data_IF_398487365879
#
_entry.id   IF_398487365879
#
_cell.length_a   1.000
_cell.length_b   1.000
_cell.length_c   1.000
_cell.angle_alpha   90.00
_cell.angle_beta   90.00
_cell.angle_gamma   90.00
#
_symmetry.space_group_name_H-M   'P 1'
#
loop_
_entity.id
_entity.type
_entity.pdbx_description
1 polymer ?
#
# COMPACT_ATOMS: atom_id res chain seq x y z
N UNK A 1 -8.20 -6.99 -21.54
CA UNK A 1 -6.62 -6.77 -21.14
C UNK A 1 -6.65 -5.52 -20.25
N UNK A 2 -6.26 -5.52 -18.66
CA UNK A 2 -6.17 -4.93 -18.08
C UNK A 2 -4.97 -4.15 -17.89
N UNK A 3 -5.57 -2.77 -17.69
CA UNK A 3 -4.25 -1.61 -17.98
C UNK A 3 -3.61 -0.99 -16.34
N UNK A 4 -1.95 -1.05 -16.28
CA UNK A 4 -1.78 -0.43 -15.52
C UNK A 4 -1.95 1.01 -14.81
N UNK A 5 -2.56 0.83 -13.72
CA UNK A 5 -2.84 2.31 -12.72
C UNK A 5 -0.92 3.05 -12.64
N UNK A 6 -0.66 3.60 -13.59
CA UNK A 6 0.42 4.40 -13.00
C UNK A 6 0.04 5.92 -12.20
N UNK A 7 1.36 6.34 -11.82
CA UNK A 7 1.53 7.04 -10.78
C UNK A 7 0.41 8.34 -11.12
N UNK A 8 0.31 8.87 -11.62
CA UNK A 8 -0.33 9.92 -13.03
C UNK A 8 -1.67 9.61 -12.13
N UNK A 9 -2.21 8.58 -12.10
CA UNK A 9 -3.78 8.09 -11.98
C UNK A 9 -4.05 8.27 -10.34
N UNK A 10 -2.91 7.91 -9.44
CA UNK A 10 -3.23 8.30 -8.22
C UNK A 10 -3.30 9.68 -7.88
N UNK A 11 -2.40 10.43 -8.62
CA UNK A 11 -2.36 11.86 -8.44
C UNK A 11 -4.07 12.44 -8.97
N UNK A 12 -4.56 11.65 -10.02
CA UNK A 12 -5.90 12.84 -10.27
C UNK A 12 -6.60 12.29 -9.33
N UNK A 13 -6.53 10.94 -8.70
CA UNK A 13 -7.66 10.75 -7.76
C UNK A 13 -7.71 11.35 -6.71
N UNK A 14 -6.48 11.66 -5.81
CA UNK A 14 -6.27 12.35 -5.24
C UNK A 14 -7.05 13.92 -5.18
N UNK A 15 -6.70 14.10 -6.23
CA UNK A 15 -7.36 15.81 -6.87
C UNK A 15 -8.53 15.57 -7.05
N UNK A 16 -9.37 14.70 -7.61
CA UNK A 16 -10.91 15.00 -8.31
C UNK A 16 -11.64 14.13 -7.21
N UNK A 17 -11.13 13.62 -5.98
CA UNK A 17 -12.21 13.16 -4.85
C UNK A 17 -10.96 13.17 -3.60
N UNK A 18 -10.73 14.18 -3.24
CA UNK A 18 -9.96 15.09 -2.01
C UNK A 18 -10.71 14.48 -0.47
N UNK A 19 -11.85 14.31 -0.23
CA UNK A 19 -12.60 13.62 0.71
C UNK A 19 -12.74 12.01 0.67
N UNK A 20 -11.86 10.95 -0.04
CA UNK A 20 -11.95 9.92 -0.67
C UNK A 20 -11.41 9.05 1.19
N UNK A 21 -12.60 8.01 1.62
CA UNK A 21 -12.24 7.50 2.58
C UNK A 21 -11.34 6.15 2.85
N UNK A 22 -12.37 5.59 1.31
CA UNK A 22 -11.91 4.01 0.79
C UNK A 22 -11.19 4.10 -0.21
N UNK A 23 -10.39 3.43 -0.36
CA UNK A 23 -9.63 2.81 -1.44
C UNK A 23 -9.10 1.70 -1.62
N UNK A 24 -9.84 0.51 -2.19
CA UNK A 24 -9.68 -0.65 -3.03
C UNK A 24 -8.94 -0.58 -4.42
N UNK A 25 -7.82 -1.07 -4.47
CA UNK A 25 -7.12 -1.01 -5.73
C UNK A 25 -7.07 -2.63 -5.70
N UNK A 26 -7.79 -2.99 -6.86
CA UNK A 26 -7.47 -4.57 -7.57
C UNK A 26 -7.10 -3.99 -8.99
N UNK A 27 -5.71 -4.69 -9.38
CA UNK A 27 -4.58 -4.67 -10.49
C UNK A 27 -3.44 -5.16 -10.26
N UNK A 28 -3.58 -6.61 -11.17
CA UNK A 28 -2.48 -7.33 -10.90
C UNK A 28 -1.24 -7.29 -11.79
N UNK A 29 -1.75 -6.20 -12.79
CA UNK A 29 -0.20 -5.67 -13.48
C UNK A 29 0.63 -4.68 -13.09
N UNK A 30 2.08 -4.89 -13.30
CA UNK A 30 2.85 -4.15 -12.88
C UNK A 30 2.79 -2.69 -13.85
N UNK A 31 3.36 -1.72 -12.42
CA UNK A 31 3.31 -0.27 -12.84
C UNK A 31 4.70 -0.69 -14.44
N UNK A 32 4.30 0.50 -15.14
CA UNK A 32 5.39 0.82 -16.33
C UNK A 32 6.78 1.34 -15.35
N UNK A 33 7.89 0.71 -15.35
CA UNK A 33 9.47 1.31 -15.30
C UNK A 33 9.31 2.80 -15.97
N UNK A 34 8.82 3.06 -16.44
CA UNK A 34 9.42 4.10 -17.38
C UNK A 34 8.73 5.46 -17.02
N UNK A 35 7.82 5.08 -15.68
CA UNK A 35 7.01 6.15 -15.43
C UNK A 35 8.36 7.01 -14.17
N UNK A 36 9.21 6.52 -14.16
CA UNK A 36 10.54 6.91 -13.54
C UNK A 36 11.17 7.71 -14.40
N UNK A 37 11.04 7.41 -15.24
CA UNK A 37 11.69 8.00 -16.85
C UNK A 37 11.07 9.50 -17.25
N UNK A 38 10.36 10.12 -16.50
CA UNK A 38 9.34 10.96 -17.34
C UNK A 38 9.70 11.68 -18.14
N UNK A 39 9.21 11.67 -19.42
CA UNK A 39 9.40 11.98 -21.14
C UNK A 39 9.29 13.57 -21.37
N UNK A 40 9.22 14.31 -20.17
CA UNK A 40 9.55 15.73 -19.62
C UNK A 40 10.80 15.82 -19.15
N UNK A 41 11.46 16.14 -19.62
CA UNK A 41 13.18 16.88 -19.04
C UNK A 41 13.07 17.91 -18.26
N UNK A 42 12.44 17.29 -17.27
CA UNK A 42 12.55 18.27 -15.61
C UNK A 42 12.70 17.08 -14.45
N UNK A 43 13.66 16.88 -14.63
CA UNK A 43 14.02 16.38 -12.91
C UNK A 43 13.73 16.93 -11.64
N UNK A 44 11.81 16.94 -11.70
CA UNK A 44 11.49 17.42 -10.34
C UNK A 44 11.41 16.20 -9.60
N UNK A 45 11.46 16.63 -8.24
CA UNK A 45 10.82 14.92 -7.45
C UNK A 45 9.42 14.86 -7.74
N UNK A 46 9.46 13.41 -7.92
CA UNK A 46 7.61 13.04 -8.01
C UNK A 46 7.06 13.75 -6.94
N UNK A 47 5.42 14.80 -7.04
CA UNK A 47 4.51 15.05 -6.67
C UNK A 47 4.02 14.04 -5.50
N UNK A 48 4.50 13.79 -4.51
CA UNK A 48 3.76 12.97 -3.34
C UNK A 48 2.42 12.88 -2.99
N UNK A 49 1.73 12.02 -3.57
CA UNK A 49 0.31 12.47 -3.66
C UNK A 49 -0.21 12.43 -1.88
N UNK A 50 -1.63 12.84 -1.74
CA UNK A 50 -1.66 13.32 -0.24
C UNK A 50 -3.22 12.46 -0.39
N UNK A 51 -3.62 11.48 0.47
CA UNK A 51 -5.06 11.18 0.89
C UNK A 51 -5.39 11.44 2.12
N UNK A 52 -5.47 12.78 2.47
CA UNK A 52 -5.64 13.44 3.71
C UNK A 52 -6.88 13.02 4.03
N UNK A 53 -7.90 12.18 4.26
CA UNK A 53 -9.24 11.73 4.20
C UNK A 53 -9.35 9.23 4.33
N UNK A 54 -8.39 9.68 4.10
CA UNK A 54 -8.10 7.76 3.31
C UNK A 54 -7.91 7.06 4.32
N UNK A 55 -8.70 6.61 4.95
CA UNK A 55 -8.97 5.61 6.58
C UNK A 55 -8.87 4.20 6.38
N UNK A 56 -9.17 3.47 5.14
CA UNK A 56 -9.29 2.62 4.60
C UNK A 56 -8.44 2.13 3.41
N UNK A 57 -7.58 1.23 3.47
CA UNK A 57 -6.76 0.75 2.15
C UNK A 57 -6.76 -0.69 2.09
N UNK A 58 -7.24 -1.03 0.91
CA UNK A 58 -7.33 -2.83 0.51
C UNK A 58 -6.49 -3.31 -0.88
N UNK A 59 -5.85 -4.33 -0.65
CA UNK A 59 -4.70 -4.33 -1.77
C UNK A 59 -5.73 -5.79 -2.63
N UNK A 60 -6.61 -5.78 -3.19
CA UNK A 60 -7.72 -7.05 -3.57
C UNK A 60 -6.39 -7.71 -4.98
N UNK A 61 -5.64 -8.69 -4.79
CA UNK A 61 -5.06 -9.43 -5.92
C UNK A 61 -4.43 -8.33 -6.94
N UNK A 62 -3.60 -6.87 -5.92
CA UNK A 62 -3.05 -6.09 -6.38
C UNK A 62 -1.47 -6.69 -6.75
N UNK A 63 -0.50 -5.74 -7.94
CA UNK A 63 0.80 -5.97 -7.94
C UNK A 63 1.41 -5.32 -7.03
N UNK A 64 2.25 -5.47 -6.52
CA UNK A 64 3.32 -5.22 -5.54
C UNK A 64 3.60 -3.59 -5.42
N UNK A 65 3.76 -3.50 -6.75
CA UNK A 65 4.17 -1.84 -7.02
C UNK A 65 2.76 -1.19 -6.51
N UNK A 66 1.59 -1.00 -6.47
CA UNK A 66 1.12 -0.76 -6.28
C UNK A 66 1.05 -0.45 -4.20
N UNK A 67 1.38 -1.53 -3.50
CA UNK A 67 1.73 -1.71 -2.43
C UNK A 67 2.76 -0.87 -1.85
N UNK A 68 3.96 -0.77 -2.73
CA UNK A 68 5.00 0.47 -2.60
C UNK A 68 4.58 1.80 -2.82
N UNK A 69 3.57 1.93 -3.86
CA UNK A 69 3.26 3.50 -4.14
C UNK A 69 2.36 3.59 -2.77
N UNK A 70 1.67 3.16 -2.43
CA UNK A 70 0.78 3.60 -1.45
C UNK A 70 1.24 3.69 -0.07
N UNK A 71 2.10 3.20 -0.02
CA UNK A 71 2.88 2.53 1.45
C UNK A 71 4.00 3.48 1.75
N UNK A 72 4.74 3.55 0.98
CA UNK A 72 5.73 4.50 0.38
C UNK A 72 5.72 5.91 0.73
N UNK A 73 6.16 6.94 1.76
CA UNK A 73 5.64 7.81 2.36
C UNK A 73 6.54 8.90 1.27
N UNK A 74 7.87 8.86 0.75
CA UNK A 74 7.92 9.85 -0.47
C UNK A 74 7.60 9.29 -1.34
N UNK A 75 6.30 8.61 -2.04
CA UNK A 75 5.04 8.95 -2.97
C UNK A 75 4.02 9.00 -2.57
N UNK A 76 3.70 8.73 -1.21
CA UNK A 76 2.05 8.69 -0.92
C UNK A 76 1.95 9.16 0.60
N UNK A 77 1.18 9.90 1.18
CA UNK A 77 1.16 10.38 2.66
C UNK A 77 -0.60 9.93 2.99
N UNK A 78 -0.82 9.15 4.31
CA UNK A 78 -1.46 8.56 4.42
C UNK A 78 -1.65 8.90 5.85
N UNK A 79 -1.98 10.59 6.41
CA UNK A 79 -1.79 10.50 7.74
C UNK A 79 -3.13 9.93 8.42
N UNK A 80 -4.03 9.27 8.09
CA UNK A 80 -5.70 8.85 8.27
C UNK A 80 -5.64 7.44 8.41
N UNK A 81 -4.92 6.77 7.72
CA UNK A 81 -4.81 5.41 7.21
C UNK A 81 -4.73 4.50 8.65
N UNK A 82 -6.10 3.75 8.74
CA UNK A 82 -6.30 3.17 9.95
C UNK A 82 -6.60 1.88 9.84
N UNK A 83 -7.16 1.08 9.15
CA UNK A 83 -7.47 0.32 8.11
C UNK A 83 -6.72 -0.33 7.12
N UNK A 84 -6.11 -1.42 7.24
CA UNK A 84 -4.77 -2.15 6.21
C UNK A 84 -5.37 -3.47 5.66
N UNK A 85 -6.36 -3.93 4.34
CA UNK A 85 -6.16 -4.95 3.84
C UNK A 85 -5.42 -5.64 2.69
N UNK A 86 -4.35 -6.56 3.00
CA UNK A 86 -2.81 -7.03 2.40
C UNK A 86 -2.50 -8.17 2.29
N UNK A 87 -1.86 -8.70 1.23
CA UNK A 87 -1.05 -9.76 1.50
C UNK A 87 0.15 -9.74 2.60
N UNK A 88 0.32 -10.34 3.23
CA UNK A 88 1.45 -10.23 4.39
C UNK A 88 2.66 -10.90 3.65
N UNK A 89 2.80 -11.46 2.44
CA UNK A 89 4.33 -11.66 1.80
C UNK A 89 4.73 -10.44 0.92
N UNK A 90 3.43 -9.69 0.47
CA UNK A 90 3.68 -8.00 0.02
C UNK A 90 4.15 -7.29 1.11
N UNK A 91 3.60 -7.59 2.18
CA UNK A 91 3.32 -6.09 3.49
C UNK A 91 4.72 -6.29 3.66
N UNK A 92 5.12 -7.68 4.17
CA UNK A 92 6.62 -8.28 4.75
C UNK A 92 7.88 -7.55 3.38
N UNK A 93 7.95 -7.52 2.22
CA UNK A 93 8.72 -7.17 1.63
C UNK A 93 8.75 -5.80 0.80
N UNK A 94 8.01 -5.14 1.08
CA UNK A 94 7.44 -3.95 1.18
C UNK A 94 8.32 -2.68 1.96
N UNK A 95 7.68 -3.47 3.63
CA UNK A 95 8.45 -3.00 4.80
C UNK A 95 9.74 -3.33 5.04
N UNK A 96 10.68 -4.30 3.88
CA UNK A 96 11.86 -5.00 4.23
C UNK A 96 11.91 -5.37 5.86
N UNK A 97 10.82 -6.78 5.94
CA UNK A 97 10.19 -7.54 6.74
C UNK A 97 10.27 -6.43 8.16
N UNK A 98 9.70 -4.98 8.21
CA UNK A 98 8.95 -3.97 9.14
C UNK A 98 10.49 -3.61 9.73
N UNK A 99 11.14 -3.67 9.15
CA UNK A 99 12.46 -2.72 9.12
C UNK A 99 12.71 -1.13 8.63
N UNK A 100 11.72 -1.31 7.59
CA UNK A 100 11.85 0.27 6.58
C UNK A 100 11.28 1.04 7.32
N UNK A 101 11.66 2.68 7.26
CA UNK A 101 11.36 3.54 7.84
C UNK A 101 10.54 4.29 6.99
N UNK A 102 10.82 4.02 5.80
CA UNK A 102 9.59 5.06 4.61
C UNK A 102 8.56 4.66 4.45
N UNK A 103 8.09 3.18 4.87
CA UNK A 103 6.93 2.69 4.96
C UNK A 103 6.00 2.85 6.30
N UNK A 104 6.83 3.09 7.55
CA UNK A 104 6.31 2.92 8.69
C UNK A 104 5.56 4.57 9.01
N UNK A 105 5.64 5.50 8.56
CA UNK A 105 4.73 6.51 9.14
C UNK A 105 3.32 6.56 8.08
N UNK A 106 3.14 5.99 7.11
CA UNK A 106 1.85 5.51 6.99
C UNK A 106 1.18 4.63 7.58
N UNK A 107 2.22 3.77 8.24
CA UNK A 107 1.84 2.64 9.14
C UNK A 107 1.38 2.77 10.54
N UNK A 108 1.94 4.04 11.16
CA UNK A 108 1.88 3.66 12.16
C UNK A 108 0.35 4.29 13.41
N UNK A 109 -0.40 4.53 12.45
CA UNK A 109 -1.98 4.80 12.52
C UNK A 109 -2.43 3.28 12.39
N UNK A 110 -2.58 2.82 12.33
CA UNK A 110 -3.43 1.33 11.43
C UNK A 110 -3.39 0.76 12.71
N UNK A 111 -4.77 0.62 13.23
CA UNK A 111 -5.88 -0.16 14.11
C UNK A 111 -5.97 -1.76 14.19
N UNK A 112 -6.43 -1.81 12.74
CA UNK A 112 -6.83 -2.76 12.25
C UNK A 112 -5.93 -3.06 10.79
N UNK A 113 -5.37 -4.58 10.98
CA UNK A 113 -4.85 -4.83 10.17
C UNK A 113 -5.60 -6.38 9.70
N UNK A 114 -5.40 -6.75 8.49
CA UNK A 114 -6.17 -7.94 8.11
C UNK A 114 -5.48 -8.55 6.58
N UNK A 115 -5.06 -9.96 6.89
CA UNK A 115 -4.44 -10.34 5.57
C UNK A 115 -4.77 -10.78 5.27
N UNK A 116 -5.40 -10.63 3.22
CA UNK A 116 -6.21 -11.84 2.53
C UNK A 116 -5.75 -13.08 2.59
N UNK A 117 -6.42 -14.11 3.13
CA UNK A 117 -6.46 -15.37 2.33
C UNK A 117 -6.41 -15.68 1.58
N UNK A 118 -5.17 -15.71 0.33
CA UNK A 118 -4.97 -16.02 -0.71
C UNK A 118 -5.77 -17.41 -1.45
N UNK A 119 -6.53 -17.65 -1.55
CA UNK A 119 -7.60 -18.55 -1.68
C UNK A 119 -7.37 -18.18 -3.64
N UNK A 120 -6.00 -18.43 -4.36
CA UNK A 120 -6.30 -19.00 -5.71
C UNK A 120 -5.15 -20.62 -5.49
N UNK A 121 -5.18 -21.18 -4.54
CA UNK A 121 -4.74 -22.80 -4.19
C UNK A 121 -5.68 -23.54 -3.66
N UNK A 122 -6.44 -24.67 -4.18
CA UNK A 122 -7.24 -25.47 -3.21
C UNK A 122 -6.89 -25.64 -2.05
N UNK A 123 -8.07 -25.61 -1.23
CA UNK A 123 -8.49 -26.89 -0.18
C UNK A 123 -6.98 -27.19 0.65
N UNK A 124 -6.68 -26.02 1.23
CA UNK A 124 -5.94 -26.84 2.73
C UNK A 124 -5.35 -25.77 3.26
N UNK A 125 -6.22 -25.12 4.78
CA UNK A 125 -5.79 -24.11 5.76
C UNK A 125 -5.77 -23.02 5.65
N UNK A 126 -7.25 -22.32 6.21
CA UNK A 126 -7.01 -21.17 6.69
C UNK A 126 -5.77 -21.17 7.90
N UNK A 127 -4.17 -20.94 7.30
CA UNK A 127 -3.17 -20.72 8.45
C UNK A 127 -3.66 -19.49 9.11
N UNK A 128 -3.65 -19.30 10.25
CA UNK A 128 -3.97 -18.49 11.22
C UNK A 128 -2.37 -17.39 10.69
N UNK A 129 -2.20 -16.43 9.66
CA UNK A 129 -0.93 -15.96 9.58
C UNK A 129 -0.61 -14.83 11.07
N UNK A 130 0.19 -15.77 11.55
CA UNK A 130 1.26 -15.22 13.08
C UNK A 130 2.59 -14.54 12.22
N UNK A 131 2.35 -13.27 12.44
CA UNK A 131 3.64 -12.28 12.36
C UNK A 131 4.46 -12.54 12.92
N UNK A 132 5.90 -13.27 12.61
CA UNK A 132 7.07 -13.74 13.05
C UNK A 132 7.98 -12.31 13.39
N UNK A 133 7.99 -11.24 12.76
CA UNK A 133 8.62 -10.52 13.13
C UNK A 133 8.60 -9.73 14.71
N UNK A 134 10.35 -9.64 14.73
CA UNK A 134 9.71 -9.02 16.34
C UNK A 134 9.72 -7.20 16.27
N UNK A 135 10.08 -6.86 15.20
CA UNK A 135 9.57 -5.58 14.82
C UNK A 135 8.27 -4.91 14.30
N UNK A 136 7.22 -6.10 14.09
CA UNK A 136 6.00 -6.06 13.88
C UNK A 136 5.37 -4.93 14.65
N UNK A 137 5.23 -5.44 15.89
CA UNK A 137 4.87 -4.55 17.34
C UNK A 137 5.53 -2.77 17.12
N UNK A 138 6.75 -2.46 16.61
CA UNK A 138 7.05 -1.40 16.50
C UNK A 138 6.82 -0.34 15.06
N UNK A 139 6.48 -1.73 13.81
CA UNK A 139 5.66 -1.09 13.05
C UNK A 139 4.30 -0.59 13.25
N UNK A 140 3.38 -1.30 13.65
CA UNK A 140 1.90 -0.94 13.94
C UNK A 140 2.03 -1.12 15.57
N UNK A 141 1.65 0.20 16.34
CA UNK A 141 1.81 0.32 17.03
C UNK A 141 0.43 0.18 18.46
N UNK A 142 -0.15 0.73 17.74
CA UNK A 142 -2.08 0.86 17.65
C UNK A 142 -3.09 -0.51 17.31
N UNK A 143 -2.19 -1.66 16.57
CA UNK A 143 -3.02 -2.71 16.38
C UNK A 143 -3.51 -3.52 17.88
N UNK A 144 -4.73 -3.41 18.17
CA UNK A 144 -5.14 -4.56 18.97
C UNK A 144 -5.02 -5.93 18.53
N UNK A 145 -4.10 -6.53 19.25
CA UNK A 145 -4.10 -8.47 19.57
C UNK A 145 -4.67 -8.69 20.49
#
# INVERSE_FOLDING_TARGET
DWIPFEHEFFVRLARCFPLLKTLIIVNCKAQSTDSAKSKHGNNGPFEVVQYLHLTSLEFGRAHIDYVEQMLNESKTRLPCLTQLWIDYHQLKTVTNNFTRDATRLNCINIEELDFHSGSDHDDSDDHLIIPQSKDFHVYFPLLKL
#
